data_IF_362375988605
#
_entry.id   IF_362375988605
#
_cell.length_a   1.000
_cell.length_b   1.000
_cell.length_c   1.000
_cell.angle_alpha   90.00
_cell.angle_beta   90.00
_cell.angle_gamma   90.00
#
_symmetry.space_group_name_H-M   'P 1'
#
loop_
_entity.id
_entity.type
_entity.pdbx_description
1 polymer ?
#
# COMPACT_ATOMS: atom_id res chain seq x y z
N UNK A 1 -12.43 1.39 -17.76
CA UNK A 1 -11.29 1.00 -16.65
C UNK A 1 -10.28 1.94 -16.75
N UNK A 2 -9.81 2.61 -17.88
CA UNK A 2 -8.31 3.45 -17.35
C UNK A 2 -9.00 4.96 -16.48
N UNK A 3 -10.46 4.88 -16.37
CA UNK A 3 -10.71 6.46 -15.97
C UNK A 3 -11.06 5.68 -14.27
N UNK A 4 -11.35 4.48 -14.03
CA UNK A 4 -11.62 4.31 -12.60
C UNK A 4 -10.45 3.70 -11.87
N UNK A 5 -9.21 2.95 -12.90
CA UNK A 5 -7.76 2.85 -12.28
C UNK A 5 -7.14 4.07 -11.78
N UNK A 6 -7.06 4.78 -13.19
CA UNK A 6 -6.61 6.56 -12.48
C UNK A 6 -7.13 6.93 -11.28
N UNK A 7 -8.30 6.84 -11.56
CA UNK A 7 -8.91 7.77 -10.48
C UNK A 7 -8.56 7.00 -8.47
N UNK A 8 -8.33 5.52 -8.53
CA UNK A 8 -8.14 4.51 -7.88
C UNK A 8 -6.61 5.32 -7.54
N UNK A 9 -5.91 4.94 -8.44
CA UNK A 9 -4.21 5.36 -8.41
C UNK A 9 -3.99 6.55 -7.90
N UNK A 10 -4.90 7.85 -8.73
CA UNK A 10 -4.32 9.27 -7.83
C UNK A 10 -4.92 9.67 -6.68
N UNK A 11 -6.33 8.57 -6.21
CA UNK A 11 -6.66 8.87 -4.50
C UNK A 11 -5.60 7.94 -3.50
N UNK A 12 -4.89 6.69 -4.16
CA UNK A 12 -3.73 6.23 -3.20
C UNK A 12 -2.98 7.18 -3.61
N UNK A 13 -2.47 7.46 -4.77
CA UNK A 13 -1.36 8.84 -4.42
C UNK A 13 -0.87 9.77 -3.60
N UNK A 14 -2.34 10.43 -3.95
CA UNK A 14 -3.05 11.48 -2.64
C UNK A 14 -2.93 11.19 -1.15
N UNK A 15 -3.15 9.96 -0.79
CA UNK A 15 -2.94 8.80 0.29
C UNK A 15 -1.73 9.37 1.10
N UNK A 16 -0.74 8.62 0.14
CA UNK A 16 0.39 8.08 0.07
C UNK A 16 1.01 9.62 0.34
N UNK A 17 1.01 10.48 -0.48
CA UNK A 17 1.53 12.13 -0.05
C UNK A 17 1.27 12.57 1.22
N UNK A 18 -0.12 12.67 1.18
CA UNK A 18 -0.11 12.77 2.79
C UNK A 18 0.26 12.25 3.74
N UNK A 19 1.10 10.63 3.94
CA UNK A 19 1.61 10.35 5.02
C UNK A 19 2.92 10.75 4.87
N UNK A 20 3.68 10.41 3.84
CA UNK A 20 4.82 11.15 3.92
C UNK A 20 5.29 12.13 4.28
N UNK A 21 4.34 13.04 3.89
CA UNK A 21 4.23 14.65 4.67
C UNK A 21 3.88 14.17 6.21
N UNK A 22 3.05 13.58 6.65
CA UNK A 22 2.95 13.28 7.84
C UNK A 22 4.44 12.43 8.78
N UNK A 23 5.09 11.79 8.21
CA UNK A 23 6.00 11.35 8.42
C UNK A 23 7.08 12.26 8.38
N UNK A 24 7.53 13.23 7.34
CA UNK A 24 8.48 14.35 7.50
C UNK A 24 8.32 15.92 8.69
N UNK A 25 6.92 15.68 8.99
CA UNK A 25 6.80 16.34 9.98
C UNK A 25 6.69 15.80 11.01
N UNK A 26 6.65 14.44 11.46
CA UNK A 26 7.09 13.94 12.46
C UNK A 26 8.54 13.84 12.89
N UNK A 27 9.26 13.52 11.84
CA UNK A 27 10.53 13.96 12.34
C UNK A 27 10.84 14.92 12.33
N UNK A 28 10.56 15.88 11.59
CA UNK A 28 10.97 17.46 12.51
C UNK A 28 10.82 17.31 13.60
N UNK A 29 9.58 17.45 14.17
CA UNK A 29 9.22 17.39 15.66
C UNK A 29 9.84 16.70 16.33
N UNK A 30 10.09 14.92 16.39
CA UNK A 30 11.03 14.42 16.98
C UNK A 30 12.72 15.22 17.16
N UNK A 31 12.97 15.42 15.97
CA UNK A 31 14.54 16.11 16.06
C UNK A 31 14.12 17.42 16.80
N UNK A 32 13.65 18.48 16.84
CA UNK A 32 13.42 19.29 17.41
C UNK A 32 12.76 19.18 18.79
N UNK A 33 12.11 18.13 19.29
CA UNK A 33 11.88 18.03 20.90
C UNK A 33 12.69 17.28 21.06
N UNK A 34 14.16 16.95 20.43
CA UNK A 34 14.94 16.31 20.63
C UNK A 34 16.23 16.92 21.91
N UNK A 35 16.36 18.04 21.11
CA UNK A 35 17.07 19.07 21.96
C UNK A 35 16.46 19.62 22.91
N UNK A 36 14.94 19.82 23.17
CA UNK A 36 14.40 20.34 24.33
C UNK A 36 14.25 19.37 25.77
N UNK A 37 13.72 17.99 25.10
CA UNK A 37 13.63 17.00 26.43
C UNK A 37 14.74 15.99 26.34
N UNK A 38 15.75 16.37 25.60
CA UNK A 38 17.12 15.39 25.60
C UNK A 38 16.78 13.85 25.60
N UNK A 39 15.92 13.44 24.16
CA UNK A 39 15.62 12.52 23.70
C UNK A 39 17.00 11.53 23.51
N UNK A 40 17.02 10.56 23.44
CA UNK A 40 18.36 9.89 23.16
C UNK A 40 17.80 9.89 21.88
N UNK A 41 19.11 9.88 20.39
CA UNK A 41 18.46 9.12 19.45
C UNK A 41 17.97 7.97 19.20
N UNK A 42 19.00 6.85 20.06
CA UNK A 42 17.85 4.95 20.23
C UNK A 42 16.71 5.34 20.17
N UNK A 43 16.20 6.44 21.06
CA UNK A 43 14.65 6.28 21.78
C UNK A 43 13.57 6.47 20.63
N UNK A 44 14.71 7.83 19.44
CA UNK A 44 13.86 8.57 18.37
C UNK A 44 13.76 7.41 16.67
N UNK A 45 14.70 6.36 17.20
CA UNK A 45 15.14 5.25 16.38
C UNK A 45 14.18 4.53 16.05
N UNK A 46 13.59 4.29 17.73
CA UNK A 46 12.66 2.93 18.04
C UNK A 46 11.46 2.97 17.59
N UNK A 47 11.51 4.44 17.50
CA UNK A 47 9.93 5.31 17.29
C UNK A 47 9.83 5.06 15.91
N UNK A 48 10.88 5.29 14.88
CA UNK A 48 11.31 4.99 13.18
C UNK A 48 10.61 3.24 13.10
N UNK A 49 11.25 2.32 13.99
CA UNK A 49 11.43 1.05 13.42
C UNK A 49 9.56 0.83 13.51
N UNK A 50 9.39 1.47 15.18
CA UNK A 50 7.74 1.05 15.13
C UNK A 50 6.70 1.34 14.35
N UNK A 51 7.02 2.71 13.40
CA UNK A 51 6.36 3.01 12.74
C UNK A 51 6.23 1.51 11.12
N UNK A 52 7.51 1.56 10.80
CA UNK A 52 8.09 0.91 10.19
C UNK A 52 7.52 -0.51 10.11
N UNK A 53 7.30 -1.19 11.62
CA UNK A 53 6.39 -2.42 11.66
C UNK A 53 4.93 -2.38 11.38
N UNK A 54 4.66 -1.40 11.58
CA UNK A 54 3.01 -1.46 11.32
C UNK A 54 2.96 -1.03 10.11
N UNK A 55 3.80 -0.06 9.50
CA UNK A 55 3.31 0.19 7.74
C UNK A 55 3.40 -1.58 7.03
N UNK A 56 4.61 -2.57 8.01
CA UNK A 56 4.66 -3.50 7.03
C UNK A 56 3.07 -4.65 7.22
N UNK A 57 2.79 -4.08 8.82
CA UNK A 57 1.47 -5.18 8.94
C UNK A 57 0.27 -4.79 8.07
N UNK A 58 0.73 -3.42 8.22
CA UNK A 58 -1.03 -3.16 7.25
C UNK A 58 -0.74 -3.33 5.94
N UNK A 59 0.74 -3.87 5.28
CA UNK A 59 0.86 -3.87 3.83
C UNK A 59 0.27 -5.63 4.02
N UNK A 60 0.64 -6.43 4.83
CA UNK A 60 0.34 -7.83 5.18
C UNK A 60 -1.11 -8.29 5.16
N UNK A 61 -1.80 -7.50 6.75
CA UNK A 61 -3.29 -7.51 6.41
C UNK A 61 -4.45 -7.10 5.14
N UNK A 62 -3.47 -5.97 4.51
CA UNK A 62 -4.16 -5.65 3.40
C UNK A 62 -3.83 -6.65 1.90
N UNK A 63 -2.72 -7.06 1.62
CA UNK A 63 -2.52 -8.50 0.72
C UNK A 63 -3.59 -9.85 1.21
N UNK A 64 -3.42 -9.99 2.55
CA UNK A 64 -4.68 -10.98 3.34
C UNK A 64 -5.71 -10.67 2.69
N UNK A 65 -6.44 -9.78 3.57
CA UNK A 65 -8.05 -9.08 3.37
C UNK A 65 -8.22 -8.32 2.15
N UNK A 66 -7.81 -7.74 1.60
CA UNK A 66 -7.74 -7.09 0.25
C UNK A 66 -7.20 -7.61 -1.03
N UNK A 67 -6.96 -8.71 -0.72
CA UNK A 67 -6.42 -9.13 -2.20
C UNK A 67 -6.61 -10.73 -2.20
N UNK A 68 -6.13 -11.46 -1.33
CA UNK A 68 -6.29 -12.93 -1.06
C UNK A 68 -7.41 -13.72 -1.51
N UNK A 69 -8.01 -12.93 0.19
CA UNK A 69 -9.13 -13.80 0.43
C UNK A 69 -10.29 -13.32 -0.36
N UNK A 70 -10.45 -12.28 -1.11
CA UNK A 70 -11.58 -11.48 -2.30
C UNK A 70 -11.19 -12.36 -3.54
N UNK A 71 -10.14 -12.34 -3.64
CA UNK A 71 -9.66 -13.25 -4.71
C UNK A 71 -10.36 -15.01 -4.67
N UNK A 72 -9.79 -15.90 -3.46
CA UNK A 72 -10.46 -17.13 -3.11
C UNK A 72 -11.88 -16.98 -3.03
N UNK A 73 -12.71 -15.85 -3.10
CA UNK A 73 -14.03 -15.88 -3.00
C UNK A 73 -14.83 -16.41 -4.37
N UNK A 74 -13.98 -15.18 -5.46
CA UNK A 74 -14.28 -15.13 -6.65
C UNK A 74 -13.96 -15.94 -7.43
N UNK A 75 -12.80 -16.74 -6.91
CA UNK A 75 -12.47 -18.15 -7.75
C UNK A 75 -13.34 -19.72 -7.62
N UNK A 76 -14.05 -19.15 -6.63
CA UNK A 76 -15.30 -20.43 -6.01
C UNK A 76 -16.52 -20.07 -6.36
N UNK A 77 -17.31 -19.04 -7.19
CA UNK A 77 -18.07 -18.31 -7.15
C UNK A 77 -18.47 -18.72 -8.50
N UNK A 78 -19.61 -19.27 -8.91
CA UNK A 78 -20.18 -19.90 -10.12
C UNK A 78 -20.94 -18.57 -11.15
N UNK A 79 -21.44 -17.39 -10.52
CA UNK A 79 -21.63 -17.00 -11.53
C UNK A 79 -21.39 -15.17 -10.60
N UNK A 80 -20.51 -14.32 -11.17
CA UNK A 80 -20.06 -13.03 -10.93
C UNK A 80 -21.30 -12.38 -10.88
N UNK A 81 -21.06 -10.55 -9.90
CA UNK A 81 -22.26 -10.01 -10.57
C UNK A 81 -21.95 -9.51 -11.48
N UNK A 82 -22.74 -8.23 -11.56
CA UNK A 82 -22.54 -7.36 -13.23
C UNK A 82 -21.29 -6.24 -13.50
N UNK A 83 -20.76 -5.89 -11.68
CA UNK A 83 -20.22 -4.97 -11.73
C UNK A 83 -18.61 -6.03 -11.75
N UNK A 84 -18.45 -7.16 -11.23
CA UNK A 84 -17.20 -8.09 -11.33
C UNK A 84 -16.99 -8.65 -12.92
N UNK A 85 -18.44 -8.66 -13.25
CA UNK A 85 -18.16 -9.15 -15.06
C UNK A 85 -17.90 -8.01 -15.96
N UNK A 86 -18.06 -6.86 -15.73
CA UNK A 86 -18.36 -5.72 -16.19
C UNK A 86 -16.40 -5.30 -16.60
N UNK A 87 -16.25 -5.42 -15.80
CA UNK A 87 -14.52 -5.13 -14.87
C UNK A 87 -13.70 -6.61 -15.55
N UNK A 88 -14.17 -7.48 -15.35
CA UNK A 88 -13.09 -8.72 -15.68
C UNK A 88 -12.97 -8.56 -17.25
N UNK A 89 -14.71 -8.27 -18.26
CA UNK A 89 -14.51 -8.12 -19.69
C UNK A 89 -13.91 -6.85 -19.79
N UNK A 90 -13.61 -6.25 -19.27
CA UNK A 90 -13.46 -4.99 -20.22
C UNK A 90 -11.63 -4.88 -19.21
N UNK A 91 -10.91 -5.97 -18.49
CA UNK A 91 -9.54 -6.19 -18.60
C UNK A 91 -9.29 -7.36 -19.02
N UNK A 92 -9.83 -8.26 -20.04
CA UNK A 92 -10.24 -9.11 -21.39
C UNK A 92 -9.64 -8.35 -22.57
N UNK A 93 -10.38 -7.85 -22.73
CA UNK A 93 -9.91 -6.92 -24.07
C UNK A 93 -8.63 -5.81 -24.12
N UNK A 94 -7.97 -6.12 -22.99
CA UNK A 94 -6.51 -5.10 -22.69
C UNK A 94 -5.55 -6.66 -22.54
N UNK A 95 -6.08 -7.63 -22.60
CA UNK A 95 -4.91 -8.67 -21.85
C UNK A 95 -5.24 -9.88 -22.93
N UNK A 96 -5.32 -10.10 -23.95
CA UNK A 96 -5.63 -11.00 -24.67
C UNK A 96 -5.47 -12.90 -24.51
N UNK A 97 -4.28 -12.56 -23.39
CA UNK A 97 -3.84 -14.14 -22.61
C UNK A 97 -5.49 -13.66 -21.97
N UNK A 98 -5.80 -13.62 -21.71
CA UNK A 98 -7.11 -13.66 -20.30
C UNK A 98 -7.96 -14.32 -21.10
N UNK A 99 -8.88 -15.20 -20.84
CA UNK A 99 -9.59 -16.15 -21.79
C UNK A 99 -11.11 -16.09 -20.95
N UNK A 100 -11.23 -15.57 -19.34
CA UNK A 100 -12.75 -15.42 -19.08
C UNK A 100 -12.31 -14.37 -18.02
N UNK A 101 -13.96 -13.84 -17.78
CA UNK A 101 -14.38 -12.27 -16.80
C UNK A 101 -13.32 -12.76 -15.80
N UNK A 102 -13.69 -13.44 -15.09
CA UNK A 102 -13.34 -14.40 -13.71
C UNK A 102 -11.76 -13.94 -13.44
N UNK A 103 -10.90 -14.50 -14.77
CA UNK A 103 -9.43 -14.19 -14.40
C UNK A 103 -9.24 -13.09 -14.57
N UNK A 104 -10.24 -12.36 -15.43
CA UNK A 104 -9.90 -10.88 -15.75
C UNK A 104 -9.86 -9.96 -14.38
N UNK A 105 -11.23 -10.41 -13.74
CA UNK A 105 -11.42 -9.77 -12.87
C UNK A 105 -10.32 -9.84 -11.23
N UNK A 106 -9.86 -11.34 -11.68
CA UNK A 106 -8.50 -11.80 -10.26
C UNK A 106 -7.25 -10.57 -11.19
N UNK A 107 -7.34 -10.76 -12.10
CA UNK A 107 -5.37 -9.74 -12.68
C UNK A 107 -5.58 -8.50 -11.98
N UNK A 108 -7.19 -7.73 -12.00
CA UNK A 108 -7.58 -6.64 -11.68
C UNK A 108 -7.17 -6.50 -9.87
N UNK A 109 -7.94 -7.03 -9.32
CA UNK A 109 -7.53 -7.38 -7.99
C UNK A 109 -5.94 -7.38 -7.92
N UNK A 110 -5.22 -8.25 -8.60
CA UNK A 110 -3.73 -8.56 -7.96
C UNK A 110 -2.81 -7.13 -8.56
N UNK A 111 -3.67 -6.41 -9.87
CA UNK A 111 -3.05 -5.17 -10.19
C UNK A 111 -3.11 -4.04 -8.58
N UNK A 112 -4.06 -3.86 -8.45
CA UNK A 112 -4.81 -2.85 -7.40
C UNK A 112 -3.57 -3.54 -6.14
N UNK A 113 -3.68 -5.04 -5.61
CA UNK A 113 -2.34 -5.47 -5.02
C UNK A 113 -1.21 -4.59 -4.86
N UNK A 114 -0.79 -5.13 -6.29
CA UNK A 114 0.62 -4.90 -6.61
C UNK A 114 1.06 -3.07 -6.61
N UNK A 115 -0.07 -2.17 -7.01
CA UNK A 115 0.05 -1.02 -6.83
C UNK A 115 0.04 -0.64 -5.78
N UNK A 116 -0.32 -1.12 -4.41
CA UNK A 116 -0.34 -1.09 -3.17
C UNK A 116 0.77 -0.95 -2.10
N UNK A 117 1.27 -2.21 -3.02
CA UNK A 117 2.25 -2.48 -2.47
C UNK A 117 3.60 -1.93 -2.75
N UNK A 118 3.67 -1.53 -4.02
CA UNK A 118 4.44 -0.54 -5.02
C UNK A 118 4.69 0.54 -3.86
N UNK A 119 3.68 1.30 -3.89
CA UNK A 119 3.58 3.02 -2.82
C UNK A 119 3.79 2.55 -1.51
N UNK A 120 3.30 1.32 -1.02
CA UNK A 120 4.02 1.24 0.74
C UNK A 120 5.54 1.45 0.84
N UNK A 121 5.95 1.00 -0.45
CA UNK A 121 7.43 0.62 -0.27
C UNK A 121 8.20 1.85 -0.14
N UNK A 122 7.38 2.72 -0.34
CA UNK A 122 8.13 4.26 -0.29
C UNK A 122 8.41 4.81 1.33
N UNK A 123 7.08 4.29 2.23
CA UNK A 123 6.97 4.75 3.73
C UNK A 123 7.61 3.96 4.44
N UNK A 124 8.46 2.69 3.69
CA UNK A 124 8.98 1.50 4.61
C UNK A 124 10.71 2.13 4.39
N UNK A 125 11.00 2.40 2.95
CA UNK A 125 12.42 2.66 2.77
C UNK A 125 12.26 4.19 3.74
N UNK A 126 11.21 4.82 3.60
CA UNK A 126 11.67 6.16 4.43
C UNK A 126 11.99 6.08 5.71
N UNK A 127 10.84 5.20 6.38
CA UNK A 127 10.99 4.57 7.75
C UNK A 127 12.55 4.34 8.12
N UNK A 128 13.01 3.02 7.41
CA UNK A 128 13.77 2.05 7.30
C UNK A 128 15.34 3.42 7.47
N UNK A 129 15.25 3.83 6.55
CA UNK A 129 16.42 5.00 6.52
C UNK A 129 16.94 6.02 7.86
N UNK A 130 15.76 6.36 8.09
CA UNK A 130 15.72 7.17 9.34
C UNK A 130 16.14 6.76 10.65
N UNK A 131 15.44 5.72 10.63
CA UNK A 131 15.46 4.50 11.93
C UNK A 131 17.54 4.36 12.14
N UNK A 132 17.90 3.60 11.05
CA UNK A 132 19.12 3.47 10.35
C UNK A 132 20.31 4.88 11.21
N UNK A 133 19.34 6.02 10.33
CA UNK A 133 20.56 7.16 10.42
C UNK A 133 20.54 7.35 12.21
N UNK A 134 19.28 7.42 13.04
CA UNK A 134 19.02 7.93 14.19
C UNK A 134 20.00 6.86 14.94
N UNK A 135 20.11 5.55 14.61
CA UNK A 135 20.98 4.63 15.34
C UNK A 135 22.04 4.52 15.29
N UNK A 136 22.78 5.31 14.53
CA UNK A 136 24.38 5.53 14.07
C UNK A 136 25.04 6.68 14.89
N UNK A 137 24.38 7.76 14.60
CA UNK A 137 24.44 9.21 15.05
C UNK A 137 23.71 9.15 16.64
#
# INVERSE_FOLDING_TARGET
>A
MKKEMRKYLTIYWIANGIFLLLQVILTIILLTLQDKIKLAHDTISNIFFGILVFVVLCVVLYNYFGINRPNKKISKKEVLSDYEEEIGFEVMKLHPKILDEKSGYINFNNRRGYLFLLISSLNIFYSLILAIILQVI
#
